data_IF_936605111332
#
_entry.id   IF_936605111332
#
_cell.length_a   1.000
_cell.length_b   1.000
_cell.length_c   1.000
_cell.angle_alpha   90.00
_cell.angle_beta   90.00
_cell.angle_gamma   90.00
#
_symmetry.space_group_name_H-M   'P 1'
#
loop_
_entity.id
_entity.type
_entity.pdbx_description
1 polymer ?
#
# COMPACT_ATOMS: atom_id res chain seq x y z
N UNK A 1 -13.17 -38.34 -29.35
CA UNK A 1 -12.46 -37.67 -27.94
C UNK A 1 -12.12 -35.72 -28.87
N UNK A 2 -12.92 -35.40 -28.06
CA UNK A 2 -13.16 -34.03 -28.19
C UNK A 2 -13.01 -33.06 -27.06
N UNK A 3 -12.05 -33.58 -26.15
CA UNK A 3 -12.13 -32.56 -25.22
C UNK A 3 -10.70 -32.17 -24.57
N UNK A 4 -9.57 -32.66 -25.45
CA UNK A 4 -8.47 -32.30 -24.78
C UNK A 4 -7.94 -31.30 -25.16
N UNK A 5 -8.58 -30.15 -26.81
CA UNK A 5 -7.82 -28.75 -27.04
C UNK A 5 -8.36 -27.35 -26.79
N UNK A 6 -9.33 -27.66 -25.20
CA UNK A 6 -9.99 -26.88 -24.52
C UNK A 6 -9.23 -26.57 -23.27
N UNK A 7 -8.40 -27.54 -22.53
CA UNK A 7 -7.51 -27.51 -21.72
C UNK A 7 -6.38 -26.65 -21.62
N UNK A 8 -5.79 -26.89 -22.70
CA UNK A 8 -4.51 -26.44 -23.24
C UNK A 8 -4.12 -24.93 -23.25
N UNK A 9 -5.45 -24.52 -24.35
CA UNK A 9 -5.81 -23.33 -24.15
C UNK A 9 -5.91 -22.23 -23.21
N UNK A 10 -6.95 -22.97 -21.86
CA UNK A 10 -6.57 -22.35 -20.62
C UNK A 10 -5.44 -22.40 -19.96
N UNK A 11 -4.48 -23.17 -19.82
CA UNK A 11 -2.97 -23.70 -19.16
C UNK A 11 -2.29 -22.60 -19.81
N UNK A 12 -2.08 -22.39 -21.18
CA UNK A 12 -1.71 -21.20 -21.74
C UNK A 12 -1.75 -19.73 -21.71
N UNK A 13 -3.06 -19.60 -21.20
CA UNK A 13 -3.92 -18.30 -20.50
C UNK A 13 -3.22 -17.95 -18.62
N UNK A 14 -2.86 -19.07 -18.48
CA UNK A 14 -2.65 -18.98 -16.85
C UNK A 14 -0.63 -18.55 -16.75
N UNK A 15 0.04 -19.07 -17.70
CA UNK A 15 1.48 -19.10 -17.76
C UNK A 15 1.94 -17.87 -18.02
N UNK A 16 1.33 -17.16 -19.23
CA UNK A 16 1.50 -16.06 -19.60
C UNK A 16 1.10 -14.48 -18.75
N UNK A 17 -0.14 -15.09 -17.83
CA UNK A 17 -0.15 -13.44 -16.69
C UNK A 17 1.02 -13.40 -15.52
N UNK A 18 1.32 -14.86 -15.17
CA UNK A 18 2.49 -15.02 -13.98
C UNK A 18 3.41 -13.98 -14.37
N UNK A 19 4.00 -13.43 -15.44
CA UNK A 19 5.19 -12.56 -15.81
C UNK A 19 5.48 -10.99 -15.89
N UNK A 20 4.28 -10.47 -15.24
CA UNK A 20 4.37 -9.13 -15.47
C UNK A 20 4.01 -8.85 -14.30
N UNK A 21 3.60 -9.12 -13.13
CA UNK A 21 4.15 -8.68 -11.87
C UNK A 21 5.43 -8.25 -11.78
N UNK A 22 5.86 -7.10 -11.50
CA UNK A 22 7.00 -6.83 -10.30
C UNK A 22 6.40 -7.60 -9.29
N UNK A 23 7.52 -7.74 -8.39
CA UNK A 23 7.93 -8.28 -7.71
C UNK A 23 7.42 -7.53 -6.15
N UNK A 24 6.39 -7.07 -6.24
CA UNK A 24 6.63 -6.20 -4.93
C UNK A 24 6.13 -6.92 -3.56
N UNK A 25 6.95 -6.03 -3.02
CA UNK A 25 7.17 -7.00 -1.41
C UNK A 25 5.65 -6.88 -0.77
N UNK A 26 5.01 -7.26 -0.47
CA UNK A 26 3.65 -7.59 0.76
C UNK A 26 3.83 -7.27 1.93
N UNK A 27 3.02 -6.12 2.20
CA UNK A 27 2.95 -6.47 3.99
C UNK A 27 2.72 -7.34 4.75
N UNK A 28 1.81 -7.87 3.68
CA UNK A 28 1.01 -9.80 4.58
C UNK A 28 2.32 -10.44 4.98
N UNK A 29 3.45 -10.81 3.56
CA UNK A 29 4.05 -12.12 4.13
C UNK A 29 5.17 -11.19 4.73
N UNK A 30 4.99 -10.07 5.35
CA UNK A 30 6.44 -9.71 6.33
C UNK A 30 5.37 -9.16 7.47
N UNK A 31 5.38 -9.89 8.47
CA UNK A 31 4.69 -9.99 9.82
C UNK A 31 5.11 -8.36 10.30
N UNK A 32 4.37 -7.50 10.84
CA UNK A 32 5.23 -6.31 12.08
C UNK A 32 5.42 -6.78 12.96
N UNK A 33 6.60 -6.70 13.63
CA UNK A 33 7.05 -6.93 14.73
C UNK A 33 6.14 -6.16 16.21
N UNK A 34 6.13 -7.21 16.78
CA UNK A 34 5.10 -6.77 18.06
C UNK A 34 5.63 -5.21 18.85
N UNK A 35 5.04 -4.34 19.13
CA UNK A 35 5.48 -3.22 19.90
C UNK A 35 6.52 -4.26 21.26
N UNK A 36 7.45 -3.90 21.07
CA UNK A 36 8.01 -4.04 22.65
C UNK A 36 7.82 -2.94 22.94
N UNK A 37 7.39 -2.96 24.72
CA UNK A 37 7.08 -2.28 26.01
C UNK A 37 5.54 -2.24 25.99
N UNK A 38 4.89 -2.64 27.35
CA UNK A 38 3.60 -2.46 27.58
C UNK A 38 2.97 -1.40 27.02
N UNK A 39 2.41 -0.70 26.01
CA UNK A 39 2.18 0.24 25.59
C UNK A 39 0.91 0.22 26.18
N UNK A 40 -0.06 1.18 27.08
CA UNK A 40 -1.78 1.43 27.45
C UNK A 40 -2.06 1.33 26.35
N UNK A 41 -1.84 1.79 24.99
CA UNK A 41 -3.00 1.80 24.74
C UNK A 41 -1.90 2.03 22.66
N UNK A 42 -2.04 0.78 22.24
CA UNK A 42 -1.25 0.26 21.05
C UNK A 42 -2.43 0.99 20.08
N UNK A 43 -1.78 2.36 18.74
CA UNK A 43 -2.32 2.88 17.69
C UNK A 43 -2.37 2.57 16.86
N UNK A 44 -1.03 1.64 16.27
CA UNK A 44 -0.67 1.04 14.82
C UNK A 44 -1.70 0.24 14.73
N UNK A 45 -2.33 -0.10 13.20
CA UNK A 45 -2.92 -0.75 12.63
C UNK A 45 -2.48 -2.07 12.74
N UNK A 46 -3.07 -3.05 13.22
CA UNK A 46 -2.06 -4.96 13.25
C UNK A 46 -1.77 -4.91 11.91
N UNK A 47 -2.61 -4.90 11.34
CA UNK A 47 -2.25 -5.41 9.35
C UNK A 47 -1.32 -3.92 8.84
N UNK A 48 -2.18 -3.25 8.10
CA UNK A 48 -1.28 -2.07 7.67
C UNK A 48 -0.50 -1.37 8.15
N UNK A 49 1.00 -1.32 7.46
CA UNK A 49 1.58 -0.16 7.70
C UNK A 49 1.77 1.08 7.45
N UNK A 50 2.21 2.01 8.72
CA UNK A 50 2.23 3.54 8.01
C UNK A 50 0.36 3.91 8.73
N UNK A 51 -0.20 2.97 9.01
CA UNK A 51 -1.49 3.51 9.63
C UNK A 51 -1.80 3.51 11.01
N UNK A 52 -2.47 4.57 11.75
CA UNK A 52 -2.37 4.73 13.17
C UNK A 52 -3.91 5.43 13.67
N UNK A 53 -4.40 4.59 14.36
CA UNK A 53 -5.81 4.98 15.13
C UNK A 53 -5.66 6.12 15.46
N UNK A 54 -6.38 7.53 15.71
CA UNK A 54 -6.29 8.20 16.45
C UNK A 54 -7.94 8.44 17.09
N UNK A 55 -7.76 9.33 18.31
CA UNK A 55 -9.00 9.43 18.75
C UNK A 55 -10.59 9.69 17.70
N UNK A 56 -11.85 9.74 18.30
CA UNK A 56 -12.46 9.78 17.60
C UNK A 56 -12.75 8.80 15.91
N UNK A 57 -12.18 7.43 15.82
CA UNK A 57 -12.11 6.64 15.06
C UNK A 57 -11.65 6.96 13.59
N UNK A 58 -11.07 8.34 13.91
CA UNK A 58 -10.19 8.40 12.73
C UNK A 58 -8.34 8.18 12.24
N UNK A 59 -8.28 7.60 11.05
CA UNK A 59 -6.99 6.71 11.16
C UNK A 59 -6.16 8.27 10.14
N UNK A 60 -4.63 7.63 10.60
CA UNK A 60 -3.83 8.82 10.26
C UNK A 60 -2.44 7.99 9.58
N UNK A 61 -2.41 8.35 8.45
CA UNK A 61 -1.22 7.96 7.12
C UNK A 61 0.23 8.93 7.32
N UNK A 62 1.43 8.18 8.08
CA UNK A 62 2.69 8.77 7.92
C UNK A 62 3.97 8.11 7.47
N UNK A 63 4.64 8.49 7.02
CA UNK A 63 5.93 7.67 6.22
C UNK A 63 6.94 8.31 6.28
N UNK A 64 8.07 7.54 6.91
CA UNK A 64 9.18 8.02 7.19
C UNK A 64 9.91 7.61 5.59
N UNK A 65 10.89 9.07 5.60
CA UNK A 65 11.86 9.47 4.39
C UNK A 65 12.95 8.51 4.59
N UNK A 66 13.43 7.09 3.69
CA UNK A 66 14.42 6.06 3.50
C UNK A 66 15.78 6.72 3.90
N UNK A 67 16.38 7.72 3.50
CA UNK A 67 17.92 8.85 3.96
C UNK A 67 17.46 9.20 5.12
N UNK A 68 17.16 10.25 5.02
CA UNK A 68 16.66 11.26 6.16
C UNK A 68 16.10 11.88 7.27
N UNK A 69 15.13 9.99 7.42
CA UNK A 69 14.64 9.43 8.39
C UNK A 69 13.29 10.68 8.78
N UNK A 70 13.63 11.61 8.13
CA UNK A 70 12.11 12.50 8.18
C UNK A 70 11.08 12.38 8.30
N UNK A 71 9.72 12.51 8.85
CA UNK A 71 8.72 12.10 8.77
C UNK A 71 7.75 13.41 8.04
N UNK A 72 7.04 12.36 7.23
CA UNK A 72 5.79 13.04 5.98
C UNK A 72 4.17 12.42 6.73
N UNK A 73 3.65 13.35 6.68
CA UNK A 73 2.44 13.19 7.09
C UNK A 73 1.63 13.19 5.62
N UNK A 74 0.78 12.36 5.55
CA UNK A 74 -0.05 12.03 4.44
C UNK A 74 -1.74 11.92 4.23
N UNK A 75 -2.09 12.21 5.69
CA UNK A 75 -3.28 12.78 6.00
C UNK A 75 -3.71 12.09 7.07
N UNK A 76 -5.18 12.69 7.16
CA UNK A 76 -6.33 11.91 8.25
C UNK A 76 -7.05 11.63 7.43
N UNK A 77 -7.48 10.09 7.61
CA UNK A 77 -8.73 9.53 6.88
C UNK A 77 -9.81 8.92 7.95
N UNK A 78 -11.03 8.66 6.82
CA UNK A 78 -12.04 7.81 7.98
C UNK A 78 -11.98 6.19 8.13
N UNK A 79 -11.28 5.51 6.69
CA UNK A 79 -10.92 4.14 7.32
C UNK A 79 -9.71 3.72 6.91
N UNK A 80 -9.05 2.58 7.83
CA UNK A 80 -7.83 2.71 7.90
C UNK A 80 -7.52 2.05 6.22
N UNK A 81 -8.04 1.41 5.41
CA UNK A 81 -7.81 1.25 4.18
C UNK A 81 -7.11 2.15 3.20
N UNK A 82 -8.00 3.49 3.75
CA UNK A 82 -8.21 5.12 2.83
C UNK A 82 -7.11 5.43 3.22
N UNK A 83 -6.04 4.90 4.48
CA UNK A 83 -4.91 5.68 5.21
C UNK A 83 -3.46 5.00 4.21
N UNK A 84 -3.85 3.49 4.30
CA UNK A 84 -2.60 2.58 3.53
C UNK A 84 -3.06 2.43 1.87
N UNK A 85 -3.86 2.75 1.48
CA UNK A 85 -3.24 3.16 0.00
C UNK A 85 -2.45 4.50 -0.28
N UNK A 86 -3.40 5.53 0.39
CA UNK A 86 -2.38 6.64 0.91
C UNK A 86 -0.93 6.50 1.29
N UNK A 87 -0.63 5.39 1.78
CA UNK A 87 0.45 5.02 2.61
C UNK A 87 1.73 4.45 0.86
N UNK A 88 0.72 3.24 0.41
CA UNK A 88 1.30 2.41 -0.31
C UNK A 88 1.65 3.71 -1.93
N UNK A 89 1.02 4.94 -2.29
CA UNK A 89 1.74 5.87 -3.36
C UNK A 89 2.94 6.50 -2.85
N UNK A 90 2.82 6.65 -0.99
CA UNK A 90 4.14 7.39 -0.84
C UNK A 90 5.57 6.50 -0.82
N UNK A 91 5.22 4.99 -0.13
CA UNK A 91 6.38 4.10 -0.07
C UNK A 91 6.82 3.96 -1.75
N UNK A 92 5.93 3.85 -2.71
CA UNK A 92 6.30 3.75 -3.94
C UNK A 92 7.29 4.37 -4.33
N UNK A 93 6.30 6.47 -4.27
CA UNK A 93 7.39 6.94 -4.64
C UNK A 93 8.82 6.94 -4.02
N UNK A 94 8.93 6.43 -2.67
CA UNK A 94 10.56 7.10 -1.83
C UNK A 94 11.37 5.64 -2.20
N UNK A 95 10.57 4.81 -2.26
CA UNK A 95 11.59 4.01 -2.23
C UNK A 95 11.71 2.84 -3.45
N UNK A 96 10.61 2.79 -4.73
CA UNK A 96 10.33 2.55 -5.91
C UNK A 96 10.37 0.84 -5.73
N UNK A 97 10.95 0.17 -6.40
CA UNK A 97 10.79 -1.35 -6.71
C UNK A 97 11.30 -1.92 -4.76
N UNK A 98 11.67 -1.41 -4.05
CA UNK A 98 11.90 -1.76 -2.85
C UNK A 98 10.95 -1.09 -1.46
N UNK A 99 9.61 -1.03 -2.87
CA UNK A 99 8.27 -0.74 -1.60
C UNK A 99 7.77 -1.81 -0.71
N UNK A 100 7.24 -2.06 0.37
CA UNK A 100 6.82 -2.96 0.49
C UNK A 100 5.29 -2.27 0.92
N UNK A 101 4.45 -2.74 0.05
CA UNK A 101 2.88 -2.34 -0.33
C UNK A 101 2.17 -3.01 0.75
N UNK A 102 0.93 -2.19 1.32
CA UNK A 102 -0.57 -3.18 2.05
C UNK A 102 -1.16 -3.75 1.19
N UNK A 103 -1.54 -3.50 -0.02
CA UNK A 103 -2.18 -3.87 -1.09
C UNK A 103 -1.50 -4.54 -2.53
N UNK A 104 -1.56 -5.48 -3.22
CA UNK A 104 -0.76 -6.05 -3.97
C UNK A 104 -0.97 -5.19 -5.25
N UNK A 105 -2.43 -4.75 -5.60
CA UNK A 105 -2.85 -3.65 -6.85
C UNK A 105 -2.47 -2.49 -6.93
N UNK A 106 -1.71 -1.96 -5.88
CA UNK A 106 -1.64 -0.34 -5.53
C UNK A 106 -0.62 0.14 -6.55
N UNK A 107 0.13 -1.05 -7.11
CA UNK A 107 1.02 -0.52 -8.21
C UNK A 107 0.73 -0.01 -10.05
N UNK A 108 -0.85 -0.39 -9.77
CA UNK A 108 -1.98 -0.69 -10.77
C UNK A 108 -2.59 0.50 -10.72
N UNK A 109 -3.39 0.88 -9.62
CA UNK A 109 -4.61 1.05 -9.38
C UNK A 109 -4.05 2.88 -8.58
N UNK A 110 -3.44 3.12 -8.03
CA UNK A 110 -2.79 4.18 -7.50
C UNK A 110 -2.68 5.57 -8.50
N UNK A 111 -2.52 6.55 -8.08
CA UNK A 111 -1.87 7.69 -9.11
C UNK A 111 -0.48 7.27 -8.52
N UNK A 112 0.66 8.07 -9.36
CA UNK A 112 2.10 8.08 -9.69
C UNK A 112 1.77 9.38 -9.21
N UNK A 113 2.52 9.91 -8.37
CA UNK A 113 3.05 11.56 -8.05
C UNK A 113 4.21 12.30 -9.46
N UNK A 114 3.53 13.28 -9.53
CA UNK A 114 4.52 14.07 -10.05
C UNK A 114 5.92 14.22 -10.38
N UNK A 115 6.51 14.14 -9.30
CA UNK A 115 7.96 14.08 -8.99
C UNK A 115 7.84 13.71 -7.17
N UNK A 116 9.22 13.38 -6.94
CA UNK A 116 9.67 12.92 -5.77
C UNK A 116 8.97 13.85 -4.50
N UNK A 117 8.91 14.95 -4.78
CA UNK A 117 9.01 16.04 -3.89
C UNK A 117 7.51 15.62 -2.89
N UNK A 118 7.86 16.11 -1.74
CA UNK A 118 7.02 15.55 -0.65
C UNK A 118 5.36 16.45 -0.56
N UNK A 119 5.38 17.34 -1.36
CA UNK A 119 3.61 18.17 -1.78
C UNK A 119 2.90 17.30 -2.94
N UNK A 120 3.97 17.14 -3.93
CA UNK A 120 3.79 15.84 -4.53
C UNK A 120 3.28 14.48 -4.39
N UNK A 121 3.72 13.78 -3.32
CA UNK A 121 3.72 12.53 -2.63
C UNK A 121 2.44 12.40 -2.04
N UNK A 122 2.10 13.84 -1.20
CA UNK A 122 1.51 14.31 -0.51
C UNK A 122 -0.35 14.29 -1.30
N UNK A 123 -0.22 15.17 -2.29
CA UNK A 123 -1.58 15.34 -3.17
C UNK A 123 -1.80 13.77 -3.71
N UNK A 124 -0.90 12.83 -4.63
CA UNK A 124 -1.62 11.72 -5.01
C UNK A 124 -2.11 10.66 -3.94
N UNK A 125 -0.89 10.80 -2.88
CA UNK A 125 -1.55 10.12 -1.52
C UNK A 125 -2.57 10.46 -1.21
N UNK A 126 -3.46 11.15 -1.24
CA UNK A 126 -4.89 12.26 -1.03
C UNK A 126 -5.76 11.68 -1.96
N UNK A 127 -5.32 11.80 -3.27
CA UNK A 127 -6.31 11.39 -4.74
C UNK A 127 -6.81 9.73 -4.32
N UNK A 128 -5.66 9.10 -3.90
CA UNK A 128 -5.52 7.47 -3.70
C UNK A 128 -6.59 7.37 -2.87
N UNK A 129 -6.69 7.81 -2.03
CA UNK A 129 -7.12 7.47 -0.56
C UNK A 129 -9.24 8.08 -1.22
N UNK A 130 -8.98 9.17 -1.76
CA UNK A 130 -10.40 9.38 -2.10
C UNK A 130 -10.99 7.98 -2.80
N UNK A 131 -10.33 7.70 -4.06
CA UNK A 131 -10.72 6.42 -4.91
C UNK A 131 -11.86 5.56 -4.13
N UNK A 132 -10.91 5.05 -2.52
CA UNK A 132 -11.78 4.48 -2.31
C UNK A 132 -12.70 4.81 -1.42
N UNK A 133 -13.30 5.89 -1.81
CA UNK A 133 -14.07 6.45 -0.94
C UNK A 133 -15.75 6.74 -1.67
N UNK A 134 -14.78 6.28 -3.07
CA UNK A 134 -16.60 5.57 -3.92
C UNK A 134 -16.46 4.64 -4.74
N UNK A 135 -16.27 3.85 -3.68
CA UNK A 135 -16.52 2.44 -3.95
C UNK A 135 -17.34 1.67 -3.31
#
# INVERSE_FOLDING_TARGET
MHIESEYLLRASLSVVHASLQPEVMLASQNPKKKAGRKKFKETRHPIYRGVRSRKLGKWVCEVRHPITQSRVWLGTHDTADMAARAHDVAVLAMRGRSACLNFADSVWRLPIPQSSDVVDIQKAAAEAARLLDRS
#
